data_IF_662703738763
#
_entry.id   IF_662703738763
#
_cell.length_a   1.000
_cell.length_b   1.000
_cell.length_c   1.000
_cell.angle_alpha   90.00
_cell.angle_beta   90.00
_cell.angle_gamma   90.00
#
_symmetry.space_group_name_H-M   'P 1'
#
loop_
_entity.id
_entity.type
_entity.pdbx_description
1 polymer ?
#
# COMPACT_ATOMS: atom_id res chain seq x y z
N UNK A 1 -7.63 23.91 6.42
CA UNK A 1 -8.53 23.23 6.28
C UNK A 1 -8.16 22.51 6.78
N UNK A 2 -9.39 21.57 7.26
CA UNK A 2 -9.29 20.63 8.06
C UNK A 2 -9.34 19.14 7.87
N UNK A 3 -8.57 18.46 7.89
CA UNK A 3 -7.99 17.50 7.14
C UNK A 3 -8.87 16.20 7.40
N UNK A 4 -9.43 15.22 6.43
CA UNK A 4 -10.69 14.47 6.23
C UNK A 4 -10.72 13.13 6.98
N UNK A 5 -10.97 12.95 7.95
CA UNK A 5 -11.10 11.58 8.84
C UNK A 5 -11.91 10.29 8.30
N UNK A 6 -11.20 9.41 7.98
CA UNK A 6 -11.93 8.01 7.03
C UNK A 6 -12.65 7.79 8.54
N UNK A 7 -13.96 6.95 8.23
CA UNK A 7 -15.25 6.62 9.35
C UNK A 7 -14.38 5.01 9.87
N UNK A 8 -14.76 4.97 11.33
CA UNK A 8 -14.44 4.14 11.87
C UNK A 8 -14.63 2.88 11.74
N UNK A 9 -14.04 1.76 11.70
CA UNK A 9 -13.93 0.18 11.54
C UNK A 9 -13.67 -0.71 12.30
N UNK A 10 -14.41 -1.91 12.50
CA UNK A 10 -14.63 -2.82 13.64
C UNK A 10 -12.98 -4.08 12.29
N UNK A 11 -11.83 -3.50 12.37
CA UNK A 11 -10.76 -4.55 11.44
C UNK A 11 -9.74 -3.63 12.44
N UNK A 12 -8.96 -4.62 11.97
CA UNK A 12 -7.16 -4.16 11.92
C UNK A 12 -6.77 -5.29 10.90
N UNK A 13 -5.79 -4.50 10.32
CA UNK A 13 -5.15 -5.54 9.42
C UNK A 13 -4.11 -6.47 10.03
N UNK A 14 -3.15 -7.48 9.26
CA UNK A 14 -2.49 -8.11 9.99
C UNK A 14 -1.09 -7.35 10.17
N UNK A 15 -0.13 -7.29 11.09
CA UNK A 15 0.58 -7.30 10.73
C UNK A 15 1.78 -7.81 9.57
N UNK A 16 2.60 -6.65 8.66
CA UNK A 16 3.08 -7.19 7.80
C UNK A 16 4.14 -8.02 8.13
N UNK A 17 4.54 -9.04 7.85
CA UNK A 17 6.06 -9.73 7.94
C UNK A 17 6.83 -10.35 6.86
N UNK A 18 6.40 -9.55 5.42
CA UNK A 18 7.05 -9.77 4.60
C UNK A 18 8.46 -8.58 3.91
N UNK A 19 9.14 -9.10 3.23
CA UNK A 19 10.33 -8.31 2.61
C UNK A 19 9.58 -6.54 2.80
N UNK A 20 10.72 -5.90 2.98
CA UNK A 20 10.64 -4.13 3.07
C UNK A 20 10.28 -3.49 1.74
N UNK A 21 9.61 -2.23 2.06
CA UNK A 21 9.04 -1.59 0.46
C UNK A 21 10.45 -1.42 -0.06
N UNK A 22 11.35 -1.31 -0.01
CA UNK A 22 12.50 -1.05 -0.48
C UNK A 22 13.24 -2.25 -1.07
N UNK A 23 13.51 -3.27 -0.70
CA UNK A 23 13.84 -4.59 -0.97
C UNK A 23 12.72 -4.86 -2.27
N UNK A 24 11.68 -4.75 -2.40
CA UNK A 24 10.19 -5.38 -3.26
C UNK A 24 10.07 -4.16 -4.74
N UNK A 25 10.68 -3.07 -4.13
CA UNK A 25 11.05 -1.93 -5.03
C UNK A 25 12.41 -2.54 -6.37
N UNK A 26 13.02 -2.79 -5.47
CA UNK A 26 14.85 -3.02 -5.84
C UNK A 26 14.55 -4.68 -6.46
N UNK A 27 13.29 -5.72 -6.09
CA UNK A 27 12.92 -6.88 -6.78
C UNK A 27 12.56 -6.54 -8.03
N UNK A 28 11.35 -5.43 -8.06
CA UNK A 28 10.39 -5.46 -9.07
C UNK A 28 11.21 -4.69 -9.90
N UNK A 29 12.46 -3.87 -9.92
CA UNK A 29 13.30 -3.51 -10.83
C UNK A 29 14.37 -4.43 -11.87
N UNK A 30 14.51 -5.57 -10.81
CA UNK A 30 15.20 -6.36 -11.14
C UNK A 30 15.15 -7.34 -12.28
N UNK A 31 13.46 -7.59 -12.20
CA UNK A 31 12.83 -9.12 -12.24
C UNK A 31 11.43 -8.53 -13.46
N UNK A 32 10.69 -7.41 -13.21
CA UNK A 32 9.32 -7.01 -13.85
C UNK A 32 9.76 -6.33 -14.96
N UNK A 33 9.22 -6.22 -15.76
CA UNK A 33 9.76 -5.66 -17.15
C UNK A 33 9.35 -4.04 -17.53
N UNK A 34 10.58 -3.83 -17.49
CA UNK A 34 10.50 -1.65 -17.56
C UNK A 34 9.38 -1.34 -17.69
N UNK A 35 8.30 -1.20 -19.04
CA UNK A 35 7.09 -1.00 -19.51
C UNK A 35 6.16 -1.18 -18.36
N UNK A 36 6.39 -1.44 -17.29
CA UNK A 36 5.51 -1.33 -16.46
C UNK A 36 6.10 -0.34 -15.10
N UNK A 37 5.77 0.75 -15.44
CA UNK A 37 6.58 1.70 -14.36
C UNK A 37 5.27 1.99 -13.34
N UNK A 38 6.13 2.59 -12.50
CA UNK A 38 4.84 3.10 -11.13
C UNK A 38 4.45 4.55 -10.97
N UNK A 39 3.35 4.93 -10.91
CA UNK A 39 2.89 6.29 -11.50
C UNK A 39 3.37 7.48 -10.24
N UNK A 40 3.93 7.30 -8.61
CA UNK A 40 4.58 7.81 -7.82
C UNK A 40 5.94 7.75 -7.82
N UNK A 41 6.93 9.01 -7.42
CA UNK A 41 8.12 8.65 -7.26
C UNK A 41 8.59 7.79 -6.16
N UNK A 42 7.50 7.63 -5.09
CA UNK A 42 7.59 6.75 -4.08
C UNK A 42 6.40 6.45 -3.91
N UNK A 43 5.92 4.69 -4.48
CA UNK A 43 5.02 3.94 -4.53
C UNK A 43 4.53 3.54 -3.13
N UNK A 44 3.27 3.61 -2.95
CA UNK A 44 2.32 2.95 -1.94
C UNK A 44 2.87 1.59 -1.83
N UNK A 45 3.44 0.63 -1.11
CA UNK A 45 3.16 -1.33 -0.73
C UNK A 45 1.76 -1.35 0.03
N UNK A 46 0.57 -1.71 -0.84
CA UNK A 46 -0.45 -2.18 -0.25
C UNK A 46 0.06 -3.72 -0.28
N UNK A 47 -0.59 -4.03 0.61
CA UNK A 47 -0.14 -5.41 1.55
C UNK A 47 -1.37 -6.52 1.37
N UNK A 48 -2.72 -5.74 1.56
CA UNK A 48 -3.70 -6.19 2.38
C UNK A 48 -5.40 -5.00 1.72
N UNK A 49 -5.99 -5.53 1.53
CA UNK A 49 -7.60 -4.98 1.13
C UNK A 49 -8.59 -5.63 2.09
N UNK A 50 -9.29 -4.70 2.86
CA UNK A 50 -10.67 -5.24 2.86
C UNK A 50 -11.63 -4.13 2.63
N UNK A 51 -12.84 -4.81 1.82
CA UNK A 51 -14.02 -3.57 1.37
C UNK A 51 -13.66 -2.58 0.44
N UNK A 52 -13.76 -1.51 0.78
CA UNK A 52 -13.48 -0.16 0.21
C UNK A 52 -11.78 -0.16 0.75
N UNK A 53 -11.22 -0.45 1.83
CA UNK A 53 -9.93 -0.04 2.30
C UNK A 53 -9.01 -0.88 1.73
N UNK A 54 -7.50 -0.55 1.55
CA UNK A 54 -6.28 -1.01 1.26
C UNK A 54 -5.30 -0.41 2.54
N UNK A 55 -4.28 -1.73 2.79
CA UNK A 55 -3.31 -1.26 4.27
C UNK A 55 -2.08 -1.46 3.36
N UNK A 56 -1.02 -0.35 4.01
CA UNK A 56 -0.13 -0.46 3.55
C UNK A 56 0.95 -1.36 4.32
N UNK A 57 2.48 -1.56 3.86
CA UNK A 57 3.06 -2.50 4.98
C UNK A 57 3.64 -2.03 6.11
N UNK A 58 2.65 -0.84 6.95
CA UNK A 58 2.96 -0.20 7.95
C UNK A 58 1.74 -0.11 8.53
N UNK A 59 0.52 -0.86 7.84
CA UNK A 59 -0.99 -0.88 8.52
C UNK A 59 -1.20 0.31 8.27
N UNK A 60 -1.06 1.11 7.77
CA UNK A 60 -2.17 2.42 7.53
C UNK A 60 -2.80 2.40 6.45
N UNK A 61 -4.51 2.84 6.62
CA UNK A 61 -5.18 2.69 6.08
C UNK A 61 -5.15 4.03 4.68
N UNK A 62 -6.32 3.04 3.53
CA UNK A 62 -6.26 4.03 2.61
C UNK A 62 -7.88 4.03 2.16
N UNK A 63 -8.55 4.64 1.92
CA UNK A 63 -9.85 4.73 0.90
C UNK A 63 -9.48 4.15 -0.59
N UNK A 64 -9.58 3.20 -0.81
CA UNK A 64 -9.70 2.91 -2.65
C UNK A 64 -10.91 3.71 -3.09
N UNK A 65 -10.41 4.47 -3.92
CA UNK A 65 -11.19 5.47 -4.86
C UNK A 65 -10.92 5.55 -6.18
N UNK A 66 -9.93 4.33 -7.29
CA UNK A 66 -10.48 4.26 -8.19
C UNK A 66 -10.83 2.96 -8.44
#
# INVERSE_FOLDING_TARGET
MKTPQLPPIDYTPRAYAGPSADEVLALRKQFVNPAVFTYYAKPIMIVEGRGQYVFDEKGRRYLDGF
#
